data_IF_575426209993
#
_entry.id   IF_575426209993
#
_cell.length_a   1.000
_cell.length_b   1.000
_cell.length_c   1.000
_cell.angle_alpha   90.00
_cell.angle_beta   90.00
_cell.angle_gamma   90.00
#
_symmetry.space_group_name_H-M   'P 1'
#
loop_
_entity.id
_entity.type
_entity.pdbx_description
1 polymer ?
#
# COMPACT_ATOMS: atom_id res chain seq x y z
N UNK A 1 -3.02 -13.23 13.90
CA UNK A 1 -2.09 -12.12 13.69
C UNK A 1 -2.67 -11.81 11.62
N UNK A 2 -3.11 -11.22 11.76
CA UNK A 2 -3.81 -10.78 10.40
C UNK A 2 -4.18 -9.50 9.97
N UNK A 3 -3.94 -8.73 10.55
CA UNK A 3 -3.62 -7.09 9.90
C UNK A 3 -2.45 -6.75 9.08
N UNK A 4 -1.35 -7.42 8.76
CA UNK A 4 -0.73 -7.25 7.70
C UNK A 4 -0.76 -7.81 6.36
N UNK A 5 -1.52 -8.84 6.37
CA UNK A 5 -2.50 -9.32 4.89
C UNK A 5 -3.30 -8.59 4.68
N UNK A 6 -3.90 -7.66 5.54
CA UNK A 6 -5.14 -6.97 5.31
C UNK A 6 -4.57 -5.00 4.52
N UNK A 7 -3.62 -5.01 5.79
CA UNK A 7 -3.06 -4.02 4.52
C UNK A 7 -2.75 -4.05 2.89
N UNK A 8 -2.27 -5.01 2.67
CA UNK A 8 -2.02 -5.36 1.31
C UNK A 8 -3.00 -4.98 0.10
N UNK A 9 -4.05 -6.24 1.02
CA UNK A 9 -5.12 -5.54 0.25
C UNK A 9 -5.98 -4.06 -0.40
N UNK A 10 -5.58 -3.69 0.36
CA UNK A 10 -6.09 -2.51 0.56
C UNK A 10 -5.39 -1.41 -0.48
N UNK A 11 -4.09 -1.65 -0.33
CA UNK A 11 -2.98 -1.20 -0.88
C UNK A 11 -3.02 -1.64 -2.30
N UNK A 12 -3.24 -2.77 -2.45
CA UNK A 12 -3.82 -3.07 -3.80
C UNK A 12 -4.98 -2.50 -4.61
N UNK A 13 -5.99 -2.33 -3.67
CA UNK A 13 -7.40 -1.98 -4.26
C UNK A 13 -6.77 -0.36 -4.54
N UNK A 14 -6.78 0.19 -3.54
CA UNK A 14 -5.77 1.87 -3.62
C UNK A 14 -5.29 1.98 -4.98
N UNK A 15 -4.18 1.77 -5.29
CA UNK A 15 -3.14 1.32 -6.28
C UNK A 15 -4.15 0.84 -7.72
N UNK A 16 -5.06 0.31 -7.90
CA UNK A 16 -5.90 -0.09 -8.87
C UNK A 16 -6.75 1.46 -9.12
N UNK A 17 -7.05 2.08 -8.22
CA UNK A 17 -7.83 3.37 -8.24
C UNK A 17 -7.44 4.55 -8.71
N UNK A 18 -5.77 5.01 -7.82
CA UNK A 18 -4.92 5.85 -7.68
C UNK A 18 -4.15 5.79 -8.78
N UNK A 19 -3.66 5.08 -9.09
CA UNK A 19 -2.28 4.67 -9.89
C UNK A 19 -1.41 3.86 -8.79
N UNK A 20 -0.40 2.78 -9.42
CA UNK A 20 0.42 2.70 -8.49
C UNK A 20 1.80 3.53 -8.32
N UNK A 21 2.08 4.43 -8.87
CA UNK A 21 3.07 5.23 -8.53
C UNK A 21 2.62 6.13 -6.95
N UNK A 22 1.45 6.27 -6.58
CA UNK A 22 0.89 7.10 -5.24
C UNK A 22 1.49 6.67 -4.21
N UNK A 23 1.45 4.94 -4.31
CA UNK A 23 2.19 4.43 -3.25
C UNK A 23 3.44 3.38 -3.16
N UNK A 24 4.20 3.95 -2.28
CA UNK A 24 5.84 3.52 -2.69
C UNK A 24 5.68 2.50 -1.38
N UNK A 25 6.08 0.75 -1.57
CA UNK A 25 6.37 0.35 -0.37
C UNK A 25 7.82 0.76 0.30
N UNK A 26 8.28 0.83 1.70
CA UNK A 26 9.24 1.36 2.11
C UNK A 26 9.34 0.26 3.10
N UNK A 27 10.37 -1.52 2.61
CA UNK A 27 10.72 -2.43 3.49
C UNK A 27 11.04 -1.67 4.73
N UNK A 28 10.59 -2.36 5.84
CA UNK A 28 10.48 -2.76 7.73
C UNK A 28 10.17 -1.41 7.69
N UNK A 29 9.41 -0.26 7.25
CA UNK A 29 8.53 0.58 7.69
C UNK A 29 6.59 0.33 7.59
N UNK A 30 6.72 0.49 6.36
CA UNK A 30 5.55 0.14 5.49
C UNK A 30 5.12 0.45 4.16
N UNK A 31 4.20 1.55 4.06
CA UNK A 31 3.68 2.62 2.76
C UNK A 31 3.67 4.11 2.88
N UNK A 32 4.04 4.22 2.10
CA UNK A 32 4.48 5.69 2.00
C UNK A 32 3.54 6.09 0.73
N UNK A 33 2.97 7.45 0.95
CA UNK A 33 1.79 7.83 -0.06
C UNK A 33 2.70 8.94 -0.35
N UNK A 34 3.04 9.24 -2.12
CA UNK A 34 3.83 10.11 -2.97
C UNK A 34 2.69 10.93 -3.62
N UNK A 35 2.27 12.11 -3.03
CA UNK A 35 1.60 13.03 -4.01
C UNK A 35 2.50 13.54 -5.79
#
# INVERSE_FOLDING_TARGET
IVGDRTIDVHIRKLRGKIGEDKINTVKGIGYKFCG
#
